data_IF_898313852359
#
_entry.id   IF_898313852359
#
_cell.length_a   1.000
_cell.length_b   1.000
_cell.length_c   1.000
_cell.angle_alpha   90.00
_cell.angle_beta   90.00
_cell.angle_gamma   90.00
#
_symmetry.space_group_name_H-M   'P 1'
#
loop_
_entity.id
_entity.type
_entity.pdbx_description
1 polymer ?
#
# COMPACT_ATOMS: atom_id res chain seq x y z
N UNK A 1 32.56 13.86 -18.57
CA UNK A 1 31.31 14.28 -18.00
C UNK A 1 30.54 15.10 -19.28
N UNK A 2 29.67 14.18 -20.02
CA UNK A 2 28.96 14.43 -20.94
C UNK A 2 27.56 15.59 -20.34
N UNK A 3 27.59 16.74 -20.52
CA UNK A 3 26.72 17.02 -19.68
C UNK A 3 26.04 17.56 -21.00
N UNK A 4 25.13 17.04 -21.86
CA UNK A 4 24.27 17.61 -23.15
C UNK A 4 23.09 18.28 -22.24
N UNK A 5 23.39 19.88 -23.24
CA UNK A 5 22.01 20.40 -22.22
C UNK A 5 20.75 20.16 -23.45
N UNK A 6 19.81 19.14 -22.75
CA UNK A 6 18.94 19.49 -23.99
C UNK A 6 17.88 20.82 -24.22
N UNK A 7 17.89 21.03 -25.55
CA UNK A 7 17.12 22.14 -26.37
C UNK A 7 15.88 21.94 -26.49
N UNK A 8 15.15 20.61 -26.50
CA UNK A 8 13.99 20.78 -26.80
C UNK A 8 12.56 19.75 -25.56
N UNK A 9 12.06 19.93 -25.20
CA UNK A 9 11.14 19.60 -24.04
C UNK A 9 10.64 17.86 -24.54
N UNK A 10 11.04 17.16 -26.08
CA UNK A 10 10.25 16.22 -26.18
C UNK A 10 12.03 15.31 -25.59
N UNK A 11 12.91 15.98 -26.06
CA UNK A 11 14.58 15.11 -25.45
C UNK A 11 14.72 15.54 -23.75
N UNK A 12 13.97 16.81 -23.57
CA UNK A 12 14.11 16.37 -21.57
C UNK A 12 13.51 15.89 -21.29
N UNK A 13 11.59 15.39 -21.90
CA UNK A 13 11.43 14.20 -21.39
C UNK A 13 12.07 12.83 -21.58
N UNK A 14 12.16 12.55 -22.96
CA UNK A 14 13.14 10.90 -22.77
C UNK A 14 14.30 11.17 -22.20
N UNK A 15 15.16 12.00 -22.02
CA UNK A 15 16.37 12.02 -20.78
C UNK A 15 16.17 12.08 -19.74
N UNK A 16 14.65 12.46 -18.74
CA UNK A 16 13.90 12.20 -17.64
C UNK A 16 13.71 11.25 -17.46
N UNK A 17 12.97 10.43 -18.42
CA UNK A 17 12.68 9.27 -18.53
C UNK A 17 13.55 7.87 -18.81
N UNK A 18 14.56 8.15 -19.37
CA UNK A 18 15.78 7.48 -19.27
C UNK A 18 16.96 7.09 -18.20
N UNK A 19 16.82 8.51 -17.08
CA UNK A 19 17.03 8.62 -16.55
C UNK A 19 16.43 7.72 -14.89
N UNK A 20 15.05 7.96 -15.20
CA UNK A 20 14.35 7.68 -13.70
C UNK A 20 13.96 6.28 -13.68
N UNK A 21 13.91 5.69 -15.37
CA UNK A 21 13.89 4.27 -15.35
C UNK A 21 14.91 3.38 -14.91
N UNK A 22 15.06 2.64 -13.81
CA UNK A 22 16.04 1.70 -13.99
C UNK A 22 16.49 0.43 -15.59
N UNK A 23 17.30 0.61 -15.44
CA UNK A 23 17.60 -0.41 -16.50
C UNK A 23 16.93 -1.50 -16.36
N UNK A 24 16.65 -2.30 -15.00
CA UNK A 24 16.04 -3.28 -14.90
C UNK A 24 14.22 -3.43 -14.54
N UNK A 25 14.13 -2.57 -15.15
CA UNK A 25 12.51 -1.75 -15.51
C UNK A 25 11.53 -3.01 -15.75
N UNK A 26 11.78 -3.54 -16.35
CA UNK A 26 10.83 -4.55 -17.40
C UNK A 26 10.68 -5.76 -16.67
N UNK A 27 11.89 -6.22 -16.24
CA UNK A 27 12.56 -7.45 -15.58
C UNK A 27 12.31 -7.32 -13.84
N UNK A 28 11.59 -5.94 -13.52
CA UNK A 28 11.67 -5.87 -12.35
C UNK A 28 10.45 -6.76 -11.26
N UNK A 29 10.85 -7.18 -10.09
CA UNK A 29 9.45 -7.74 -9.99
C UNK A 29 9.40 -7.22 -8.61
N UNK A 30 8.48 -6.51 -8.72
CA UNK A 30 7.69 -5.66 -7.18
C UNK A 30 7.19 -6.79 -6.10
N UNK A 31 6.74 -7.55 -6.88
CA UNK A 31 5.63 -8.46 -6.13
C UNK A 31 6.51 -9.49 -4.76
N UNK A 32 7.88 -9.27 -5.58
CA UNK A 32 8.75 -10.32 -4.59
C UNK A 32 9.54 -9.63 -3.58
N UNK A 33 9.35 -8.30 -3.59
CA UNK A 33 10.02 -6.99 -3.00
C UNK A 33 10.03 -7.72 -0.60
N UNK A 34 11.26 -7.38 -0.24
CA UNK A 34 10.48 -7.53 0.94
C UNK A 34 9.18 -7.11 2.04
N UNK A 35 8.93 -5.62 1.40
CA UNK A 35 8.37 -4.48 1.86
C UNK A 35 6.82 -5.58 1.13
N UNK A 36 6.71 -6.00 0.52
CA UNK A 36 5.21 -6.69 -0.65
C UNK A 36 5.02 -8.03 0.31
N UNK A 37 5.91 -7.99 1.29
CA UNK A 37 5.84 -9.64 1.73
C UNK A 37 5.49 -9.37 3.38
N UNK A 38 4.94 -8.03 3.78
CA UNK A 38 4.87 -7.35 4.80
C UNK A 38 3.23 -8.06 4.68
N UNK A 39 2.86 -8.79 6.01
CA UNK A 39 1.42 -8.86 6.53
C UNK A 39 1.10 -7.86 6.75
N UNK A 40 0.19 -7.68 6.18
CA UNK A 40 -1.39 -6.74 6.83
C UNK A 40 -0.94 -6.39 8.55
N UNK A 41 -1.21 -5.00 9.24
CA UNK A 41 -0.69 -5.44 10.64
C UNK A 41 -1.71 -5.77 10.89
N UNK A 42 -2.20 -6.12 12.22
CA UNK A 42 -3.09 -6.92 13.33
C UNK A 42 -4.05 -5.97 13.27
N UNK A 43 -3.96 -4.44 13.15
CA UNK A 43 -5.23 -3.67 13.67
C UNK A 43 -6.49 -3.49 13.26
N UNK A 44 -6.76 -4.70 11.62
CA UNK A 44 -7.63 -4.56 11.50
C UNK A 44 -8.36 -5.82 12.24
N UNK A 45 -7.48 -6.99 12.68
CA UNK A 45 -8.57 -7.75 13.78
C UNK A 45 -9.41 -6.80 15.40
N UNK A 46 -7.88 -5.94 15.44
CA UNK A 46 -9.02 -5.11 16.42
C UNK A 46 -10.33 -4.42 16.05
N UNK A 47 -10.64 -4.11 15.18
CA UNK A 47 -11.69 -3.65 14.58
C UNK A 47 -12.64 -4.53 14.38
N UNK A 48 -12.40 -5.60 14.07
CA UNK A 48 -13.31 -6.86 14.52
C UNK A 48 -13.54 -6.96 16.00
N UNK A 49 -12.99 -6.91 16.72
CA UNK A 49 -13.07 -7.17 18.38
C UNK A 49 -13.93 -5.83 18.77
N UNK A 50 -13.51 -4.79 18.49
CA UNK A 50 -14.30 -3.80 19.00
C UNK A 50 -15.32 -3.35 18.30
N UNK A 51 -15.93 -3.98 17.24
CA UNK A 51 -17.20 -4.04 16.59
C UNK A 51 -18.46 -5.07 17.01
N UNK A 52 -17.07 -6.44 16.89
CA UNK A 52 -18.07 -7.44 17.51
C UNK A 52 -18.38 -7.48 18.64
N UNK A 53 -17.61 -7.90 19.43
CA UNK A 53 -17.60 -7.33 20.99
C UNK A 53 -18.95 -6.75 21.44
N UNK A 54 -19.33 -5.49 21.12
CA UNK A 54 -19.97 -4.50 21.88
C UNK A 54 -21.54 -4.49 20.97
N UNK A 55 -21.66 -5.59 19.67
CA UNK A 55 -23.05 -6.11 19.51
C UNK A 55 -23.60 -7.40 19.83
N UNK A 56 -22.58 -8.19 20.41
CA UNK A 56 -22.56 -9.70 21.32
C UNK A 56 -23.29 -9.15 22.25
N UNK A 57 -22.57 -7.96 23.36
CA UNK A 57 -23.08 -7.97 24.50
C UNK A 57 -24.34 -6.99 24.79
N UNK A 58 -24.45 -5.96 23.71
CA UNK A 58 -25.90 -5.15 23.20
C UNK A 58 -27.18 -6.14 22.82
N UNK A 59 -27.22 -7.31 21.90
CA UNK A 59 -28.10 -8.31 22.40
C UNK A 59 -27.98 -9.02 23.42
N UNK A 60 -27.03 -9.72 24.03
CA UNK A 60 -27.21 -10.21 25.47
C UNK A 60 -27.60 -9.40 26.18
N UNK A 61 -27.99 -7.78 26.39
CA UNK A 61 -27.90 -7.42 27.42
C UNK A 61 -29.58 -7.23 27.32
N UNK A 62 -30.03 -6.79 25.91
CA UNK A 62 -31.27 -6.70 25.57
C UNK A 62 -32.05 -8.20 25.60
N UNK A 63 -31.54 -9.36 25.30
CA UNK A 63 -32.46 -10.44 25.61
C UNK A 63 -32.34 -10.81 26.81
N UNK A 64 -31.27 -11.13 27.59
CA UNK A 64 -31.50 -11.06 29.02
C UNK A 64 -31.39 -9.97 30.35
N UNK A 65 -31.38 -9.19 30.29
CA UNK A 65 -31.09 -7.88 30.88
C UNK A 65 -32.90 -6.95 31.03
N UNK A 66 -33.48 -7.93 30.65
CA UNK A 66 -35.11 -7.16 30.34
C UNK A 66 -36.01 -7.95 31.20
N UNK A 67 -35.46 -9.06 31.79
CA UNK A 67 -36.08 -9.86 33.03
C UNK A 67 -35.97 -9.76 34.29
#
# INVERSE_FOLDING_TARGET
MDTKESKTREEEKEHVMGQRLPEDYDEAKPHLQPEARKKPGGMSRLLLLVIVLPLIAGLAFHFFGRL
#
